data_IF_479874686556
#
_entry.id   IF_479874686556
#
_cell.length_a   1.000
_cell.length_b   1.000
_cell.length_c   1.000
_cell.angle_alpha   90.00
_cell.angle_beta   90.00
_cell.angle_gamma   90.00
#
_symmetry.space_group_name_H-M   'P 1'
#
loop_
_entity.id
_entity.type
_entity.pdbx_description
1 polymer ?
#
# COMPACT_ATOMS: atom_id res chain seq x y z
N UNK A 1 -81.23 -55.03 -75.29
CA UNK A 1 -81.40 -55.66 -73.93
C UNK A 1 -80.70 -54.51 -73.38
N UNK A 2 -81.90 -53.59 -72.15
CA UNK A 2 -81.49 -53.23 -70.98
C UNK A 2 -80.25 -52.99 -70.51
N UNK A 3 -79.89 -51.49 -69.97
CA UNK A 3 -80.93 -50.14 -69.82
C UNK A 3 -80.45 -49.07 -69.55
N UNK A 4 -80.94 -47.66 -68.96
CA UNK A 4 -80.29 -47.24 -68.13
C UNK A 4 -79.80 -45.94 -68.17
N UNK A 5 -79.86 -45.03 -68.38
CA UNK A 5 -79.79 -43.53 -67.41
C UNK A 5 -80.20 -42.68 -68.41
N UNK A 6 -81.46 -41.43 -68.03
CA UNK A 6 -81.93 -40.39 -68.57
C UNK A 6 -82.19 -39.35 -67.26
N UNK A 7 -81.73 -38.04 -67.53
CA UNK A 7 -81.44 -36.94 -66.05
C UNK A 7 -80.32 -36.71 -65.99
N UNK A 8 -79.26 -36.23 -66.34
CA UNK A 8 -78.55 -35.41 -66.54
C UNK A 8 -78.49 -33.92 -66.88
N UNK A 9 -78.80 -32.78 -65.74
CA UNK A 9 -78.86 -31.40 -66.82
C UNK A 9 -77.27 -30.98 -66.53
N UNK A 10 -77.03 -30.90 -67.94
CA UNK A 10 -75.65 -30.83 -68.70
C UNK A 10 -75.52 -28.95 -68.11
N UNK A 11 -74.29 -28.68 -67.30
CA UNK A 11 -73.86 -27.22 -67.15
C UNK A 11 -72.90 -26.47 -68.64
N UNK A 12 -73.35 -25.89 -69.64
CA UNK A 12 -72.71 -25.12 -70.18
C UNK A 12 -72.06 -24.00 -69.79
N UNK A 13 -70.70 -24.08 -69.91
CA UNK A 13 -69.94 -22.86 -69.95
C UNK A 13 -69.48 -22.47 -71.39
N UNK A 14 -70.12 -21.40 -71.90
CA UNK A 14 -69.61 -20.33 -72.75
C UNK A 14 -68.13 -20.63 -72.99
N UNK A 15 -67.83 -21.29 -73.50
CA UNK A 15 -65.81 -20.74 -74.20
C UNK A 15 -66.35 -20.52 -75.34
N UNK A 16 -65.81 -19.44 -75.75
CA UNK A 16 -65.21 -18.58 -76.46
C UNK A 16 -65.09 -19.40 -78.32
N UNK A 17 -65.91 -19.22 -79.32
CA UNK A 17 -65.77 -19.96 -80.52
C UNK A 17 -64.46 -20.08 -81.29
N UNK A 18 -63.88 -19.07 -81.21
CA UNK A 18 -62.90 -19.00 -82.52
C UNK A 18 -61.31 -18.60 -81.74
N UNK A 19 -60.69 -19.13 -81.66
CA UNK A 19 -59.01 -18.17 -81.17
C UNK A 19 -58.74 -17.96 -82.12
N UNK A 20 -59.06 -17.56 -83.47
CA UNK A 20 -58.43 -17.77 -84.72
C UNK A 20 -58.89 -15.98 -85.11
N UNK A 21 -59.49 -15.44 -84.14
CA UNK A 21 -60.22 -14.52 -84.43
C UNK A 21 -59.55 -12.97 -83.60
N UNK A 22 -58.59 -12.31 -83.80
CA UNK A 22 -58.31 -11.64 -82.87
C UNK A 22 -59.39 -10.13 -82.68
N UNK A 23 -59.89 -10.09 -81.40
CA UNK A 23 -60.85 -8.99 -81.11
C UNK A 23 -60.52 -7.61 -81.27
N UNK A 24 -61.16 -6.52 -82.26
CA UNK A 24 -61.08 -5.70 -82.71
C UNK A 24 -61.58 -4.34 -81.60
N UNK A 25 -60.27 -4.20 -80.84
CA UNK A 25 -60.23 -3.02 -79.79
C UNK A 25 -58.99 -2.43 -79.29
N UNK A 26 -59.08 -1.43 -78.90
CA UNK A 26 -57.48 -0.61 -78.53
C UNK A 26 -56.83 -1.17 -77.31
N UNK A 27 -56.26 -1.76 -77.44
CA UNK A 27 -55.43 -1.92 -76.23
C UNK A 27 -54.46 -0.97 -75.65
N UNK A 28 -54.62 -0.34 -74.24
CA UNK A 28 -54.20 0.35 -73.99
C UNK A 28 -53.19 -0.09 -72.94
N UNK A 29 -51.75 -0.48 -73.50
CA UNK A 29 -50.72 -1.31 -72.97
C UNK A 29 -50.03 -0.11 -72.05
N UNK A 30 -50.28 -0.02 -71.11
CA UNK A 30 -48.70 0.34 -70.10
C UNK A 30 -49.46 -0.55 -68.41
N UNK A 31 -48.80 -1.73 -68.73
CA UNK A 31 -48.81 -2.56 -67.16
C UNK A 31 -48.28 -1.59 -65.82
N UNK A 32 -48.48 -0.38 -65.29
CA UNK A 32 -47.96 -0.03 -64.70
C UNK A 32 -48.74 0.20 -63.15
N UNK A 33 -48.78 -0.97 -62.90
CA UNK A 33 -49.56 -1.47 -61.35
C UNK A 33 -48.55 -0.71 -60.14
N UNK A 34 -49.54 -0.76 -59.03
CA UNK A 34 -49.07 -0.18 -57.56
C UNK A 34 -47.76 -0.89 -57.34
N UNK A 35 -47.58 -2.11 -57.62
CA UNK A 35 -46.29 -3.22 -57.33
C UNK A 35 -45.33 -2.46 -58.01
N UNK A 36 -45.33 -2.36 -59.34
CA UNK A 36 -44.40 -1.22 -60.00
C UNK A 36 -43.85 -0.32 -59.72
N UNK A 37 -44.59 0.60 -59.04
CA UNK A 37 -44.06 1.96 -58.65
C UNK A 37 -43.65 1.54 -56.99
N UNK A 38 -43.86 0.89 -56.42
CA UNK A 38 -43.19 0.69 -55.07
C UNK A 38 -41.95 -0.14 -54.98
N UNK A 39 -41.72 -0.93 -56.00
CA UNK A 39 -40.52 -1.99 -56.08
C UNK A 39 -39.30 -1.21 -57.11
N UNK A 40 -39.05 0.16 -56.86
CA UNK A 40 -38.21 0.60 -57.34
C UNK A 40 -36.78 0.53 -58.75
N UNK A 41 -36.52 -0.37 -57.18
CA UNK A 41 -35.15 -0.93 -57.47
C UNK A 41 -34.87 -2.38 -58.61
N UNK A 42 -36.28 -2.70 -59.03
CA UNK A 42 -36.41 -4.07 -59.62
C UNK A 42 -36.58 -3.76 -61.00
N UNK A 43 -37.84 -2.38 -61.45
CA UNK A 43 -38.27 -2.17 -62.69
C UNK A 43 -37.84 -0.87 -63.56
N UNK A 44 -36.92 -0.05 -62.59
CA UNK A 44 -36.55 0.78 -63.83
C UNK A 44 -35.41 0.92 -63.55
N UNK A 45 -34.93 0.91 -65.12
CA UNK A 45 -33.15 0.68 -65.04
C UNK A 45 -32.12 1.38 -63.82
N UNK A 46 -31.48 0.54 -63.58
CA UNK A 46 -30.47 0.71 -62.05
C UNK A 46 -30.20 2.60 -62.60
N UNK A 47 -30.60 3.23 -61.25
CA UNK A 47 -30.09 4.32 -60.91
C UNK A 47 -28.27 4.57 -61.50
N UNK A 48 -28.26 5.26 -62.29
CA UNK A 48 -26.98 5.92 -62.19
C UNK A 48 -26.26 6.14 -61.08
N UNK A 49 -25.13 6.14 -61.03
CA UNK A 49 -24.56 6.70 -59.67
C UNK A 49 -24.06 7.80 -60.34
N UNK A 50 -23.66 8.38 -58.60
CA UNK A 50 -23.38 10.11 -58.88
C UNK A 50 -21.88 10.07 -59.52
N UNK A 51 -21.48 10.56 -60.43
CA UNK A 51 -19.76 10.50 -60.92
C UNK A 51 -18.94 11.07 -59.26
N UNK A 52 -18.09 10.14 -59.43
CA UNK A 52 -17.23 10.91 -58.16
C UNK A 52 -16.72 11.80 -58.55
N UNK A 53 -16.30 13.00 -59.57
CA UNK A 53 -15.91 14.36 -59.22
C UNK A 53 -16.94 15.15 -58.90
N UNK A 54 -18.39 14.69 -59.04
CA UNK A 54 -19.23 16.09 -58.65
C UNK A 54 -19.73 15.39 -57.28
N UNK A 55 -20.03 14.19 -56.76
CA UNK A 55 -20.16 13.66 -55.50
C UNK A 55 -19.66 14.59 -54.30
N UNK A 56 -18.40 15.45 -54.33
CA UNK A 56 -17.97 16.33 -53.25
C UNK A 56 -19.00 17.58 -53.18
N UNK A 57 -19.58 17.93 -54.38
CA UNK A 57 -20.93 19.25 -54.29
C UNK A 57 -22.26 18.59 -53.94
N UNK A 58 -22.44 17.25 -53.69
CA UNK A 58 -23.86 16.79 -54.00
C UNK A 58 -23.87 16.39 -52.32
N UNK A 59 -25.81 16.97 -52.18
CA UNK A 59 -26.58 16.87 -50.93
C UNK A 59 -26.11 15.40 -50.52
N UNK A 60 -26.11 14.64 -51.12
CA UNK A 60 -25.87 13.01 -51.17
C UNK A 60 -25.13 12.78 -49.80
N UNK A 61 -23.78 13.41 -50.32
CA UNK A 61 -22.32 13.15 -49.61
C UNK A 61 -22.80 13.99 -48.36
N UNK A 62 -23.23 14.73 -47.83
CA UNK A 62 -23.70 15.20 -46.69
C UNK A 62 -24.90 14.64 -45.88
N UNK A 63 -25.31 13.65 -46.42
CA UNK A 63 -26.59 12.73 -46.15
C UNK A 63 -25.78 11.44 -45.78
N UNK A 64 -24.73 11.42 -46.01
CA UNK A 64 -24.67 9.87 -45.93
C UNK A 64 -24.22 9.31 -44.18
N UNK A 65 -25.21 8.38 -43.89
CA UNK A 65 -25.34 8.29 -42.33
C UNK A 65 -23.35 7.68 -41.60
N UNK A 66 -23.04 7.96 -40.96
CA UNK A 66 -22.06 7.39 -40.17
C UNK A 66 -20.58 7.78 -40.86
N UNK A 67 -20.48 8.96 -41.58
CA UNK A 67 -18.99 9.44 -42.23
C UNK A 67 -18.77 10.73 -41.54
N UNK A 68 -17.93 11.42 -41.64
CA UNK A 68 -17.40 12.57 -41.37
C UNK A 68 -17.39 12.90 -42.44
N UNK A 69 -18.51 14.47 -42.63
CA UNK A 69 -18.83 15.45 -43.46
C UNK A 69 -17.45 16.25 -43.42
N UNK A 70 -16.46 16.63 -44.60
CA UNK A 70 -15.12 16.96 -45.61
C UNK A 70 -16.34 18.68 -45.74
N UNK A 71 -15.49 19.27 -46.02
CA UNK A 71 -16.12 20.71 -46.13
C UNK A 71 -15.52 20.38 -47.94
N UNK A 72 -16.30 20.83 -49.20
CA UNK A 72 -16.28 20.86 -50.53
C UNK A 72 -15.20 21.39 -51.28
N UNK A 73 -14.64 22.13 -50.56
CA UNK A 73 -13.25 22.70 -50.49
C UNK A 73 -11.93 22.19 -50.26
N UNK A 74 -12.30 21.52 -49.43
CA UNK A 74 -10.98 20.89 -48.41
C UNK A 74 -11.09 18.66 -49.05
N UNK A 75 -12.42 18.92 -49.76
CA UNK A 75 -12.70 17.37 -49.92
C UNK A 75 -11.47 16.86 -50.37
N UNK A 76 -11.13 17.06 -51.48
CA UNK A 76 -9.95 16.24 -52.29
C UNK A 76 -8.77 16.20 -51.63
N UNK A 77 -8.37 17.35 -50.60
CA UNK A 77 -7.08 17.73 -49.77
C UNK A 77 -6.67 16.50 -49.55
N UNK A 78 -5.52 15.50 -49.75
CA UNK A 78 -4.84 14.80 -48.24
C UNK A 78 -4.73 15.05 -47.24
N UNK A 79 -5.26 14.17 -46.63
CA UNK A 79 -5.68 14.18 -45.07
C UNK A 79 -4.06 14.56 -44.82
N UNK A 80 -3.62 15.40 -43.81
CA UNK A 80 -2.48 15.31 -43.54
C UNK A 80 -1.60 14.05 -42.45
N UNK A 81 -2.60 13.58 -42.14
CA UNK A 81 -2.43 12.02 -41.31
C UNK A 81 -1.87 11.09 -42.07
N UNK A 82 -0.49 10.92 -42.51
CA UNK A 82 0.03 9.40 -42.52
C UNK A 82 -0.91 8.49 -40.85
N UNK A 83 -1.82 7.50 -41.55
CA UNK A 83 -2.49 6.79 -40.43
C UNK A 83 -1.86 6.44 -38.99
N UNK A 84 -0.98 6.81 -38.79
CA UNK A 84 0.13 6.13 -37.92
C UNK A 84 1.05 7.49 -37.17
N UNK A 85 1.22 8.54 -37.46
CA UNK A 85 1.53 9.72 -37.37
C UNK A 85 1.00 10.11 -36.04
N UNK A 86 1.12 10.15 -34.29
CA UNK A 86 0.49 10.84 -33.70
C UNK A 86 1.17 12.31 -33.59
N UNK A 87 -0.32 13.01 -33.62
CA UNK A 87 -0.02 14.35 -33.20
C UNK A 87 0.13 15.29 -31.82
N UNK A 88 1.06 15.40 -31.44
CA UNK A 88 1.55 15.89 -30.32
C UNK A 88 3.14 16.47 -30.52
N UNK A 89 3.47 17.04 -28.94
CA UNK A 89 4.97 17.45 -29.01
C UNK A 89 5.44 16.55 -28.27
N UNK A 90 6.08 15.78 -29.07
CA UNK A 90 7.12 14.43 -28.20
C UNK A 90 8.34 14.94 -27.76
N UNK A 91 8.03 15.11 -26.08
CA UNK A 91 9.01 15.49 -25.64
C UNK A 91 10.00 13.78 -25.40
N UNK A 92 11.01 14.03 -26.39
CA UNK A 92 11.68 13.47 -26.21
C UNK A 92 12.67 13.45 -25.08
N UNK A 93 12.99 11.95 -24.53
CA UNK A 93 13.63 12.11 -23.25
C UNK A 93 15.08 12.46 -23.52
N UNK A 94 15.52 13.44 -22.42
CA UNK A 94 17.51 13.90 -22.78
C UNK A 94 17.89 12.79 -22.24
N UNK A 95 18.87 12.30 -23.14
CA UNK A 95 19.74 11.16 -22.66
C UNK A 95 20.65 11.36 -21.55
N UNK A 96 20.73 12.45 -21.03
CA UNK A 96 21.06 13.38 -20.04
C UNK A 96 19.96 12.43 -18.58
N UNK A 97 18.69 12.69 -18.86
CA UNK A 97 17.85 12.72 -17.78
C UNK A 97 17.48 11.35 -18.04
N UNK A 98 17.77 10.35 -18.29
CA UNK A 98 17.84 8.67 -18.38
C UNK A 98 18.07 8.41 -16.74
N UNK A 99 17.08 7.71 -16.22
CA UNK A 99 17.56 6.77 -14.15
C UNK A 99 18.56 6.37 -14.37
N UNK A 100 19.11 5.44 -15.68
CA UNK A 100 20.65 4.89 -15.60
C UNK A 100 21.85 5.53 -15.83
N UNK A 101 21.33 6.56 -16.02
CA UNK A 101 23.00 7.95 -15.91
C UNK A 101 22.69 8.57 -14.64
N UNK A 102 21.31 8.74 -13.97
CA UNK A 102 21.66 8.80 -12.61
C UNK A 102 22.26 8.64 -11.27
N UNK A 103 21.62 7.15 -11.72
CA UNK A 103 22.02 5.51 -10.81
C UNK A 103 23.67 5.45 -10.79
N UNK A 104 24.14 5.52 -12.29
CA UNK A 104 25.11 5.12 -11.88
C UNK A 104 26.70 5.91 -11.51
N UNK A 105 26.95 5.92 -10.23
CA UNK A 105 28.19 6.64 -9.77
C UNK A 105 29.52 6.56 -10.58
N UNK A 106 30.17 5.20 -10.25
CA UNK A 106 31.53 4.50 -10.61
C UNK A 106 31.05 4.05 -12.49
N UNK A 107 31.94 4.47 -13.22
CA UNK A 107 32.25 3.82 -14.29
C UNK A 107 32.36 2.00 -13.86
N UNK A 108 31.76 1.95 -15.04
CA UNK A 108 31.77 -0.03 -15.46
C UNK A 108 33.34 -0.94 -15.58
N UNK A 109 33.98 0.11 -16.55
CA UNK A 109 35.78 -0.03 -16.44
C UNK A 109 36.08 0.15 -15.98
N UNK A 110 37.34 -1.61 -15.36
CA UNK A 110 38.13 -1.64 -14.26
C UNK A 110 39.10 -0.59 -14.93
N UNK A 111 39.66 -0.40 -15.60
CA UNK A 111 40.54 0.91 -16.67
C UNK A 111 40.57 1.98 -15.86
N UNK A 112 38.95 2.57 -15.95
CA UNK A 112 37.73 3.91 -15.65
C UNK A 112 38.14 3.86 -13.94
N UNK A 113 38.15 2.97 -13.33
CA UNK A 113 37.82 2.64 -11.67
C UNK A 113 39.07 2.77 -11.52
N UNK A 114 40.04 1.95 -11.62
CA UNK A 114 41.38 2.30 -11.68
C UNK A 114 41.91 3.97 -11.84
N UNK A 115 42.10 4.23 -12.82
CA UNK A 115 42.15 5.58 -13.45
C UNK A 115 41.52 6.62 -12.22
N UNK A 116 40.16 6.27 -11.57
CA UNK A 116 39.49 7.17 -10.95
C UNK A 116 40.48 7.17 -9.25
N UNK A 117 40.53 5.70 -8.83
CA UNK A 117 41.10 5.89 -7.58
C UNK A 117 42.38 6.31 -7.55
N UNK A 118 43.36 5.96 -8.75
CA UNK A 118 44.48 7.24 -9.21
C UNK A 118 44.46 8.48 -8.73
N UNK A 119 43.49 9.17 -9.45
CA UNK A 119 42.63 10.59 -9.30
C UNK A 119 42.76 11.01 -7.76
N UNK A 120 42.05 9.85 -6.80
CA UNK A 120 41.64 10.13 -5.25
C UNK A 120 42.90 10.08 -4.59
N UNK A 121 43.92 9.07 -4.98
CA UNK A 121 45.29 9.06 -4.42
C UNK A 121 46.42 10.15 -3.32
N UNK A 122 45.49 11.37 -4.53
CA UNK A 122 46.25 12.20 -3.63
C UNK A 122 45.76 12.70 -2.13
N UNK A 123 44.42 12.78 -2.05
CA UNK A 123 43.50 12.92 -0.67
C UNK A 123 44.23 12.71 0.50
N UNK A 124 43.64 13.32 1.52
CA UNK A 124 44.55 12.69 2.89
C UNK A 124 43.69 11.20 3.39
N UNK A 125 42.38 10.92 3.18
CA UNK A 125 41.86 10.09 3.73
C UNK A 125 42.10 9.15 3.21
N UNK A 126 42.30 8.61 1.63
CA UNK A 126 42.73 7.53 0.56
C UNK A 126 44.15 7.24 1.05
N UNK A 127 45.23 8.37 1.50
CA UNK A 127 46.64 7.90 2.16
C UNK A 127 46.44 6.97 3.43
N UNK A 128 45.52 7.80 4.07
CA UNK A 128 45.31 7.13 6.10
C UNK A 128 44.82 6.30 5.98
N UNK A 129 43.05 5.84 5.67
CA UNK A 129 42.19 4.94 5.49
C UNK A 129 42.33 4.10 4.21
N UNK A 130 43.20 3.60 3.74
CA UNK A 130 43.38 2.46 2.82
C UNK A 130 42.99 1.21 3.27
N UNK A 131 41.47 1.06 2.66
CA UNK A 131 40.86 -0.44 3.14
C UNK A 131 41.50 -2.17 3.21
N UNK A 132 41.43 -2.46 3.96
CA UNK A 132 42.49 -3.68 4.17
C UNK A 132 43.67 -3.38 4.75
N UNK A 133 43.93 -2.25 4.68
CA UNK A 133 45.54 -1.98 4.76
C UNK A 133 45.63 -0.96 5.98
N UNK A 134 47.05 -1.04 6.48
CA UNK A 134 47.23 -0.23 7.85
C UNK A 134 47.73 1.31 7.04
N UNK A 135 47.68 2.47 8.11
CA UNK A 135 48.26 3.43 7.11
C UNK A 135 49.46 3.39 6.74
N UNK A 136 49.98 3.96 5.62
CA UNK A 136 51.80 3.72 5.44
C UNK A 136 52.28 5.37 6.05
N UNK A 137 53.50 5.09 6.74
CA UNK A 137 53.74 6.52 6.97
C UNK A 137 55.11 6.99 6.24
N UNK A 138 55.31 5.52 4.86
CA UNK A 138 56.29 6.68 4.03
C UNK A 138 57.57 6.30 4.73
N UNK A 139 58.09 5.67 5.88
CA UNK A 139 59.31 5.13 6.35
C UNK A 139 60.21 4.33 5.07
N UNK A 140 61.18 4.18 5.07
CA UNK A 140 62.35 3.62 4.18
C UNK A 140 62.92 2.23 5.75
N UNK A 141 62.33 1.23 5.14
CA UNK A 141 62.85 0.06 5.88
C UNK A 141 63.89 -0.15 4.97
N UNK A 142 64.67 -0.64 5.56
CA UNK A 142 66.44 -1.58 5.15
C UNK A 142 65.85 -2.88 4.47
N UNK A 143 66.01 -2.96 3.35
CA UNK A 143 65.83 -3.96 1.98
C UNK A 143 65.44 -5.62 2.96
N UNK A 144 66.78 -5.70 3.72
CA UNK A 144 66.33 -7.15 4.42
C UNK A 144 65.45 -7.36 5.83
N UNK A 145 64.53 -6.49 5.73
CA UNK A 145 63.67 -6.64 7.23
C UNK A 145 62.49 -6.42 6.88
N UNK A 146 61.68 -7.71 7.05
CA UNK A 146 60.35 -8.18 6.70
C UNK A 146 60.36 -8.99 5.31
N UNK A 147 61.51 -9.51 4.77
CA UNK A 147 61.08 -10.45 3.91
C UNK A 147 61.99 -11.58 4.70
N UNK A 148 63.41 -11.55 4.62
CA UNK A 148 64.35 -12.39 5.18
C UNK A 148 64.62 -12.60 6.37
N UNK A 149 64.70 -11.08 6.63
CA UNK A 149 64.75 -11.32 8.70
C UNK A 149 63.98 -10.25 9.22
N UNK A 150 63.88 -11.14 10.69
CA UNK A 150 62.12 -10.74 11.03
C UNK A 150 62.25 -9.24 12.21
N UNK A 151 60.85 -8.83 12.41
CA UNK A 151 61.59 -7.38 12.95
C UNK A 151 61.70 -7.98 14.20
N UNK A 152 62.95 -7.21 15.36
CA UNK A 152 63.30 -7.25 16.92
C UNK A 152 64.62 -7.50 16.74
N UNK A 153 65.24 -8.17 18.11
CA UNK A 153 66.78 -9.04 18.04
C UNK A 153 66.48 -9.96 17.72
N UNK A 154 66.86 -10.33 17.08
CA UNK A 154 67.28 -12.47 17.14
C UNK A 154 67.72 -12.98 17.93
N UNK A 155 67.57 -13.94 18.95
CA UNK A 155 68.14 -14.54 19.90
C UNK A 155 67.87 -16.45 19.11
N UNK A 156 68.60 -16.94 18.66
CA UNK A 156 68.33 -18.44 17.95
C UNK A 156 67.86 -19.50 19.06
N UNK A 157 66.52 -19.32 19.72
CA UNK A 157 66.44 -19.77 20.43
C UNK A 157 66.55 -21.62 20.11
N UNK A 158 66.04 -22.37 19.47
CA UNK A 158 66.02 -23.13 18.33
C UNK A 158 67.37 -23.74 18.50
N UNK A 159 68.50 -23.21 17.93
CA UNK A 159 69.60 -23.29 17.94
C UNK A 159 70.17 -23.77 19.29
N UNK A 160 69.88 -22.41 20.28
CA UNK A 160 70.65 -22.89 21.56
C UNK A 160 69.56 -23.95 22.42
N UNK A 161 68.85 -24.01 22.13
CA UNK A 161 67.92 -25.39 23.11
C UNK A 161 68.71 -26.86 22.13
N UNK A 162 68.45 -26.82 20.71
CA UNK A 162 69.25 -28.03 20.14
C UNK A 162 70.78 -28.34 20.42
N UNK A 163 71.44 -27.26 20.72
CA UNK A 163 72.71 -27.15 21.15
C UNK A 163 72.95 -26.39 22.00
N UNK A 164 72.65 -26.63 23.59
CA UNK A 164 72.37 -26.07 24.97
C UNK A 164 73.82 -25.65 25.17
N UNK A 165 74.28 -24.58 25.54
CA UNK A 165 75.86 -23.91 26.08
C UNK A 165 76.10 -24.67 27.56
N UNK A 166 74.78 -24.84 28.25
CA UNK A 166 74.45 -25.84 29.48
C UNK A 166 74.99 -26.61 29.45
N UNK A 167 75.07 -27.83 28.94
CA UNK A 167 75.20 -28.85 28.63
C UNK A 167 76.74 -28.93 28.81
N UNK A 168 77.51 -28.12 27.92
CA UNK A 168 79.06 -28.09 28.00
C UNK A 168 79.51 -27.63 29.25
N UNK A 169 78.50 -26.40 29.97
CA UNK A 169 78.96 -25.76 31.12
C UNK A 169 78.73 -26.84 32.50
N UNK A 170 77.79 -27.67 32.46
CA UNK A 170 76.90 -28.39 33.10
C UNK A 170 77.79 -29.63 33.22
N UNK A 171 78.41 -29.99 32.49
CA UNK A 171 79.43 -31.18 32.00
C UNK A 171 80.82 -31.04 31.18
N UNK A 172 81.36 -30.48 31.56
CA UNK A 172 82.79 -30.07 30.78
C UNK A 172 83.67 -30.87 30.34
N UNK A 173 82.97 -31.78 29.13
CA UNK A 173 84.07 -32.78 28.60
C UNK A 173 85.65 -32.72 27.85
N UNK A 174 85.75 -31.21 28.09
CA UNK A 174 86.39 -30.78 27.61
C UNK A 174 88.39 -30.69 28.41
N UNK A 175 87.58 -30.67 29.65
CA UNK A 175 88.55 -30.80 30.79
C UNK A 175 88.82 -31.86 31.76
N UNK A 176 90.06 -32.88 31.09
CA UNK A 176 91.00 -33.01 31.53
C UNK A 176 90.23 -33.82 32.88
N UNK A 177 89.79 -34.89 33.49
CA UNK A 177 89.16 -35.65 34.60
C UNK A 177 90.50 -35.67 35.56
N UNK A 178 90.46 -35.07 37.05
CA UNK A 178 91.27 -34.71 37.88
C UNK A 178 91.34 -36.26 38.48
N UNK A 179 92.61 -36.71 38.98
CA UNK A 179 93.09 -37.91 39.65
C UNK A 179 92.80 -37.61 41.03
N UNK A 180 91.39 -38.68 41.30
CA UNK A 180 90.97 -38.31 42.52
C UNK A 180 91.64 -38.88 43.87
N UNK A 181 92.51 -39.62 43.85
CA UNK A 181 93.91 -39.89 44.57
C UNK A 181 95.15 -38.94 45.03
N UNK A 182 95.12 -38.06 43.80
CA UNK A 182 96.35 -36.99 43.76
C UNK A 182 97.00 -36.85 44.61
N UNK A 183 98.30 -36.01 45.11
CA UNK A 183 99.07 -35.26 46.15
C UNK A 183 97.48 -34.45 46.43
N UNK A 184 97.34 -33.58 45.45
CA UNK A 184 96.78 -32.27 45.90
C UNK A 184 94.72 -32.78 46.93
N UNK A 185 94.50 -34.27 46.58
CA UNK A 185 93.38 -34.28 47.40
C UNK A 185 93.98 -34.59 49.07
N UNK A 186 94.81 -35.13 49.09
CA UNK A 186 95.02 -35.01 51.10
C UNK A 186 95.74 -33.62 51.60
N UNK A 187 96.14 -32.77 50.60
CA UNK A 187 96.16 -31.78 51.05
C UNK A 187 95.28 -30.48 51.53
N UNK A 188 93.96 -30.81 51.01
CA UNK A 188 92.70 -30.72 50.92
C UNK A 188 91.76 -31.05 52.08
N UNK A 189 92.29 -32.22 52.28
CA UNK A 189 91.11 -33.22 53.69
C UNK A 189 91.62 -32.34 54.70
N UNK A 190 93.18 -32.27 54.82
CA UNK A 190 93.60 -31.12 56.40
C UNK A 190 93.51 -30.13 56.36
N UNK A 191 93.57 -28.97 55.06
CA UNK A 191 93.24 -27.37 54.94
C UNK A 191 91.44 -27.24 54.76
N UNK A 192 90.99 -27.61 54.11
CA UNK A 192 89.67 -27.80 54.00
C UNK A 192 88.48 -28.80 54.59
N UNK A 193 88.92 -29.34 55.00
CA UNK A 193 88.25 -30.87 55.55
C UNK A 193 86.90 -31.21 54.61
N UNK A 194 87.55 -31.72 53.28
CA UNK A 194 87.08 -31.89 52.13
C UNK A 194 87.21 -33.56 51.72
N UNK A 195 86.64 -34.38 52.22
CA UNK A 195 86.88 -35.85 52.21
C UNK A 195 86.21 -36.59 51.33
N UNK A 196 86.67 -37.74 50.84
CA UNK A 196 85.93 -38.43 50.01
C UNK A 196 84.49 -39.24 49.93
N UNK A 197 83.90 -38.83 49.16
CA UNK A 197 82.73 -39.90 49.39
C UNK A 197 82.77 -41.37 50.37
N UNK A 198 82.52 -41.27 51.60
CA UNK A 198 82.67 -42.62 51.69
C UNK A 198 83.71 -42.83 52.80
N UNK A 199 84.43 -42.00 52.56
CA UNK A 199 85.70 -41.50 53.60
C UNK A 199 85.68 -41.38 55.02
N UNK A 200 85.78 -42.44 56.15
CA UNK A 200 85.70 -41.58 57.25
C UNK A 200 86.74 -40.80 57.81
N UNK A 201 86.15 -39.79 57.86
CA UNK A 201 87.20 -38.65 58.86
C UNK A 201 87.92 -39.22 59.95
N UNK A 202 89.37 -39.25 58.93
CA UNK A 202 90.43 -39.99 60.20
C UNK A 202 90.70 -38.61 61.05
N UNK A 203 91.04 -38.53 62.22
CA UNK A 203 90.81 -37.89 63.40
C UNK A 203 92.55 -38.06 63.81
N UNK A 204 93.07 -38.92 63.50
CA UNK A 204 94.33 -39.13 63.51
C UNK A 204 94.77 -39.54 65.26
N UNK A 205 93.57 -40.31 65.90
CA UNK A 205 93.51 -40.64 67.50
C UNK A 205 94.42 -41.43 67.09
N UNK A 206 95.93 -42.15 68.28
CA UNK A 206 96.05 -43.11 68.30
C UNK A 206 95.48 -44.35 69.22
N UNK A 207 94.50 -44.73 68.24
CA UNK A 207 93.69 -45.59 68.52
C UNK A 207 94.59 -46.68 69.46
N UNK A 208 95.52 -47.18 69.19
CA UNK A 208 96.61 -48.01 69.59
C UNK A 208 96.79 -47.86 71.19
N UNK A 209 96.46 -46.73 71.25
CA UNK A 209 97.06 -46.03 72.85
C UNK A 209 95.59 -46.08 73.90
N UNK A 210 94.00 -46.45 73.43
CA UNK A 210 92.85 -46.72 73.75
C UNK A 210 92.21 -48.24 73.76
N UNK A 211 92.64 -49.04 72.87
CA UNK A 211 92.52 -49.99 73.50
C UNK A 211 91.57 -50.98 72.96
N UNK A 212 90.87 -50.17 72.07
CA UNK A 212 89.35 -50.21 71.40
C UNK A 212 89.55 -50.26 70.08
N UNK A 213 88.78 -51.37 69.52
CA UNK A 213 88.86 -51.45 68.18
C UNK A 213 86.96 -50.70 67.60
N UNK A 214 87.17 -49.92 66.75
CA UNK A 214 86.30 -49.27 66.76
C UNK A 214 85.09 -49.06 65.64
N UNK A 215 85.58 -50.75 64.91
CA UNK A 215 84.81 -51.53 63.93
C UNK A 215 84.13 -52.27 64.94
N UNK A 216 84.13 -52.73 65.79
CA UNK A 216 83.35 -53.89 66.70
C UNK A 216 82.28 -53.61 67.53
N UNK A 217 82.52 -52.58 68.73
CA UNK A 217 81.50 -52.48 69.66
C UNK A 217 80.11 -51.85 69.36
N UNK A 218 79.24 -51.96 70.10
CA UNK A 218 78.22 -51.81 69.82
C UNK A 218 77.65 -50.70 70.71
N UNK A 219 77.20 -49.49 70.62
CA UNK A 219 76.90 -48.10 71.47
C UNK A 219 75.46 -47.85 71.06
N UNK A 220 75.14 -47.42 72.39
CA UNK A 220 73.61 -46.99 72.32
C UNK A 220 72.58 -47.23 73.64
N UNK A 221 71.66 -47.31 74.33
CA UNK A 221 70.75 -47.42 75.18
C UNK A 221 69.23 -47.69 74.55
N UNK A 222 68.43 -48.69 75.05
CA UNK A 222 67.06 -48.88 74.73
C UNK A 222 65.91 -48.93 75.52
N UNK A 223 64.78 -48.57 74.85
CA UNK A 223 63.56 -47.83 75.53
C UNK A 223 62.44 -48.94 75.99
N UNK A 224 61.66 -48.11 76.85
CA UNK A 224 61.26 -48.59 78.03
C UNK A 224 59.38 -48.65 78.44
N UNK A 225 58.55 -48.52 77.21
CA UNK A 225 56.66 -48.57 77.47
C UNK A 225 55.99 -48.75 76.37
N UNK A 226 55.36 -49.88 75.97
CA UNK A 226 54.18 -50.01 74.77
C UNK A 226 52.48 -49.50 75.42
N UNK A 227 51.94 -49.37 74.06
CA UNK A 227 50.19 -49.24 73.89
C UNK A 227 49.55 -50.12 74.27
N UNK A 228 48.25 -49.59 75.06
CA UNK A 228 47.14 -50.73 75.59
C UNK A 228 45.87 -50.56 74.97
N UNK A 229 45.31 -51.72 74.35
CA UNK A 229 43.80 -51.80 74.40
C UNK A 229 43.27 -50.97 72.55
N UNK A 230 44.30 -51.09 72.39
CA UNK A 230 43.92 -50.33 70.58
C UNK A 230 42.99 -51.54 70.18
N UNK A 231 42.53 -52.85 70.24
CA UNK A 231 42.19 -53.74 69.11
C UNK A 231 40.43 -53.29 69.75
N UNK A 232 40.28 -53.18 70.91
CA UNK A 232 38.95 -52.96 71.62
C UNK A 232 37.97 -51.77 70.76
N UNK A 233 38.85 -50.75 70.84
CA UNK A 233 38.29 -49.03 70.07
C UNK A 233 38.21 -49.20 68.48
N UNK A 234 39.12 -50.16 68.03
CA UNK A 234 39.13 -50.18 66.43
C UNK A 234 37.57 -51.12 66.20
N UNK A 235 37.14 -51.89 67.09
CA UNK A 235 36.08 -52.78 66.34
C UNK A 235 34.30 -52.24 66.67
N UNK A 236 34.95 -51.40 68.06
CA UNK A 236 33.32 -50.60 68.35
C UNK A 236 33.58 -48.94 68.80
N UNK A 237 33.59 -48.38 66.92
CA UNK A 237 33.84 -47.33 66.81
C UNK A 237 33.02 -45.96 67.86
N UNK A 238 31.77 -46.19 68.90
CA UNK A 238 31.27 -45.97 69.81
C UNK A 238 32.10 -46.12 71.15
N UNK A 239 32.95 -46.41 71.19
CA UNK A 239 33.73 -46.82 72.75
C UNK A 239 34.88 -45.82 72.54
N UNK A 240 35.20 -45.49 71.03
CA UNK A 240 36.58 -44.39 71.37
C UNK A 240 35.99 -42.88 71.87
N UNK A 241 36.93 -42.73 72.64
CA UNK A 241 35.96 -40.97 73.16
C UNK A 241 36.69 -39.82 72.18
N UNK A 242 37.94 -40.52 71.09
CA UNK A 242 37.53 -39.16 70.02
C UNK A 242 37.11 -39.76 68.85
N UNK A 243 36.12 -40.46 68.91
CA UNK A 243 34.71 -40.91 67.36
C UNK A 243 33.59 -40.80 68.34
N UNK A 244 33.01 -39.75 69.09
CA UNK A 244 31.48 -39.15 68.97
C UNK A 244 30.85 -39.35 67.39
N UNK A 245 29.53 -39.55 67.03
CA UNK A 245 29.22 -38.94 65.96
C UNK A 245 28.63 -37.66 66.19
N UNK A 246 29.45 -36.86 65.45
CA UNK A 246 28.47 -35.23 65.44
C UNK A 246 27.93 -35.32 64.49
N UNK A 247 27.16 -34.57 64.67
CA UNK A 247 25.77 -34.32 63.80
C UNK A 247 26.41 -32.53 63.46
N UNK A 248 27.02 -32.56 61.89
CA UNK A 248 27.63 -31.56 61.19
C UNK A 248 26.25 -30.97 60.31
N UNK A 249 26.43 -29.82 60.76
CA UNK A 249 25.66 -28.75 60.81
C UNK A 249 25.95 -28.49 58.91
N UNK A 250 24.79 -29.05 58.07
CA UNK A 250 25.56 -29.33 56.45
C UNK A 250 24.46 -28.28 56.04
N UNK A 251 25.29 -27.25 55.15
CA UNK A 251 24.90 -26.08 54.36
C UNK A 251 23.24 -27.16 53.21
N UNK A 252 22.29 -26.46 53.55
CA UNK A 252 21.20 -26.44 53.01
C UNK A 252 20.75 -27.42 51.60
N UNK A 253 21.74 -26.74 50.79
CA UNK A 253 22.22 -26.93 49.37
C UNK A 253 22.34 -28.78 49.48
N UNK A 254 23.26 -28.87 50.22
CA UNK A 254 23.99 -30.25 50.26
C UNK A 254 22.60 -31.21 51.20
N UNK A 255 22.05 -31.11 51.71
CA UNK A 255 20.86 -31.80 52.76
C UNK A 255 19.75 -31.60 51.61
N UNK A 256 19.17 -30.39 50.68
CA UNK A 256 18.25 -30.88 49.58
C UNK A 256 18.75 -31.94 48.18
N UNK A 257 20.40 -31.98 48.25
CA UNK A 257 20.69 -33.41 46.95
C UNK A 257 20.46 -34.56 47.63
N UNK A 258 20.82 -34.74 49.07
CA UNK A 258 20.33 -35.50 50.04
C UNK A 258 18.88 -36.28 49.64
N UNK A 259 18.12 -35.62 49.79
CA UNK A 259 16.97 -35.49 49.97
C UNK A 259 15.90 -35.73 48.50
N UNK A 260 17.11 -35.44 47.53
CA UNK A 260 16.30 -35.72 46.08
C UNK A 260 17.39 -37.59 45.78
N UNK A 261 18.65 -37.46 46.19
CA UNK A 261 19.22 -38.82 45.41
C UNK A 261 19.02 -40.07 46.15
N UNK A 262 19.11 -39.23 47.56
CA UNK A 262 18.67 -41.01 48.47
C UNK A 262 17.20 -41.61 48.62
N UNK A 263 17.60 -42.92 48.74
CA UNK A 263 16.34 -43.84 49.20
C UNK A 263 15.62 -43.52 50.45
N UNK A 264 14.27 -43.41 51.06
CA UNK A 264 14.23 -43.53 52.45
C UNK A 264 13.23 -44.60 52.19
N UNK A 265 13.68 -45.71 53.08
CA UNK A 265 12.68 -46.73 53.66
C UNK A 265 10.96 -46.35 53.26
N UNK A 266 10.18 -47.02 52.76
CA UNK A 266 8.58 -46.46 52.93
C UNK A 266 8.11 -45.96 52.11
N UNK A 267 9.18 -44.94 52.20
CA UNK A 267 8.48 -43.69 50.84
C UNK A 267 8.65 -43.88 49.43
N UNK A 268 7.72 -42.90 48.37
CA UNK A 268 8.20 -43.18 46.81
C UNK A 268 9.49 -41.96 46.85
N UNK A 269 10.37 -41.91 45.48
CA UNK A 269 11.80 -41.38 45.90
C UNK A 269 11.08 -39.89 45.06
N UNK A 270 11.57 -38.74 46.34
CA UNK A 270 10.93 -37.82 46.20
C UNK A 270 12.01 -36.89 44.65
N UNK A 271 11.37 -36.12 43.89
CA UNK A 271 11.68 -36.04 42.65
C UNK A 271 11.76 -34.63 42.53
N UNK A 272 11.83 -33.96 44.12
CA UNK A 272 12.24 -33.02 43.76
C UNK A 272 11.39 -31.25 43.33
N UNK A 273 9.93 -32.06 42.74
CA UNK A 273 9.12 -31.30 42.50
C UNK A 273 8.87 -30.47 43.78
N UNK A 274 9.02 -29.04 43.90
CA UNK A 274 8.31 -28.44 45.22
C UNK A 274 6.24 -28.49 45.38
N UNK A 275 6.07 -27.49 45.89
CA UNK A 275 4.96 -27.55 46.53
C UNK A 275 3.81 -26.76 44.95
N UNK A 276 3.27 -27.56 44.34
CA UNK A 276 2.18 -27.00 43.64
C UNK A 276 0.95 -26.47 43.35
N UNK A 277 0.65 -25.92 44.63
CA UNK A 277 -0.10 -25.50 45.77
C UNK A 277 -1.74 -26.06 45.09
N UNK A 278 -1.67 -27.72 44.76
CA UNK A 278 -3.21 -28.00 44.95
C UNK A 278 -3.56 -28.79 45.89
N UNK A 279 -4.59 -28.60 46.36
CA UNK A 279 -5.52 -29.01 47.65
C UNK A 279 -5.33 -31.01 47.48
N UNK A 280 -5.55 -31.34 48.66
CA UNK A 280 -5.42 -32.63 49.23
C UNK A 280 -6.80 -33.20 48.02
N UNK A 281 -7.75 -32.71 47.66
CA UNK A 281 -9.16 -33.29 47.42
C UNK A 281 -8.82 -32.75 45.68
N UNK A 282 -7.37 -32.58 45.37
CA UNK A 282 -7.63 -32.16 43.63
C UNK A 282 -7.41 -33.69 42.69
N UNK A 283 -7.91 -34.35 42.22
CA UNK A 283 -8.40 -35.49 41.46
C UNK A 283 -7.06 -35.13 40.49
N UNK A 284 -5.97 -36.21 39.98
CA UNK A 284 -5.07 -35.63 39.20
C UNK A 284 -5.35 -36.64 37.66
N UNK A 285 -5.61 -35.96 36.48
CA UNK A 285 -5.97 -36.49 35.35
C UNK A 285 -6.35 -35.26 34.87
N UNK A 286 -6.81 -35.45 33.27
CA UNK A 286 -7.51 -34.12 32.04
C UNK A 286 -8.86 -34.72 32.10
N UNK A 287 -9.91 -33.58 32.64
CA UNK A 287 -10.88 -33.98 32.89
C UNK A 287 -11.46 -34.14 31.26
N UNK A 288 -12.63 -34.66 31.07
CA UNK A 288 -13.14 -34.63 29.95
C UNK A 288 -13.53 -33.70 29.20
N UNK A 289 -14.08 -32.99 29.99
CA UNK A 289 -14.98 -31.26 29.37
C UNK A 289 -13.99 -30.57 30.14
N UNK A 290 -13.34 -29.34 29.46
CA UNK A 290 -12.68 -28.82 29.29
C UNK A 290 -12.91 -27.38 30.16
N UNK A 291 -13.89 -26.94 29.18
CA UNK A 291 -15.31 -26.07 29.20
C UNK A 291 -16.60 -26.27 28.92
N UNK A 292 -17.43 -25.54 29.31
CA UNK A 292 -18.86 -25.59 29.02
C UNK A 292 -19.00 -25.28 27.60
N UNK A 293 -19.30 -26.32 26.58
CA UNK A 293 -19.29 -26.44 24.98
C UNK A 293 -20.87 -26.20 25.37
N UNK A 294 -20.94 -25.76 24.42
CA UNK A 294 -22.89 -25.10 24.33
C UNK A 294 -23.26 -26.54 23.51
N UNK A 295 -24.54 -26.38 24.44
CA UNK A 295 -25.70 -27.57 24.00
C UNK A 295 -26.47 -27.51 22.62
N UNK A 296 -26.69 -28.54 22.21
CA UNK A 296 -26.96 -28.57 20.28
C UNK A 296 -28.32 -27.84 20.47
N UNK A 297 -29.70 -27.46 21.40
CA UNK A 297 -29.96 -26.29 21.11
C UNK A 297 -29.45 -24.73 20.94
N UNK A 298 -28.16 -24.52 21.75
CA UNK A 298 -27.94 -23.15 21.77
C UNK A 298 -27.32 -22.98 20.32
N UNK A 299 -26.68 -24.11 20.06
CA UNK A 299 -26.33 -24.25 19.10
C UNK A 299 -26.83 -23.84 17.74
N UNK A 300 -27.98 -24.07 17.39
CA UNK A 300 -28.86 -24.41 16.30
C UNK A 300 -29.61 -22.96 16.76
N UNK A 301 -30.12 -22.20 17.84
CA UNK A 301 -31.01 -20.91 17.74
C UNK A 301 -29.67 -19.75 17.90
N UNK A 302 -28.50 -20.20 17.67
CA UNK A 302 -27.21 -19.32 18.22
C UNK A 302 -27.94 -18.11 19.02
N UNK A 303 -26.61 -17.19 19.67
CA UNK A 303 -26.72 -15.97 20.64
C UNK A 303 -26.55 -14.84 19.37
N UNK A 304 -27.41 -14.62 18.35
CA UNK A 304 -27.39 -13.68 17.38
C UNK A 304 -27.84 -12.45 18.16
N UNK A 305 -27.48 -11.31 18.34
CA UNK A 305 -27.85 -9.29 18.51
C UNK A 305 -29.06 -8.95 17.83
N UNK A 306 -29.77 -8.42 18.38
CA UNK A 306 -31.02 -7.89 17.37
C UNK A 306 -30.50 -7.62 16.31
N UNK A 307 -29.68 -6.66 15.93
CA UNK A 307 -29.02 -6.05 15.15
C UNK A 307 -28.57 -7.61 13.55
N UNK A 308 -28.01 -8.71 13.85
CA UNK A 308 -28.13 -9.63 13.30
C UNK A 308 -29.29 -10.71 12.90
N UNK A 309 -30.29 -9.91 13.76
CA UNK A 309 -31.74 -10.63 13.53
C UNK A 309 -32.36 -9.87 12.51
N UNK A 310 -32.07 -9.23 12.16
CA UNK A 310 -32.62 -7.67 11.32
C UNK A 310 -32.57 -8.20 10.27
N UNK A 311 -33.61 -7.83 9.06
CA UNK A 311 -33.28 -8.28 7.51
C UNK A 311 -32.32 -6.85 6.55
N UNK A 312 -31.17 -7.49 5.96
CA UNK A 312 -30.48 -6.60 5.48
C UNK A 312 -30.89 -5.43 4.94
N UNK A 313 -30.28 -4.54 5.39
CA UNK A 313 -30.67 -3.06 4.69
C UNK A 313 -30.97 -2.66 2.91
N UNK A 314 -29.72 -3.34 2.23
CA UNK A 314 -30.63 -3.27 1.12
C UNK A 314 -31.45 -3.90 0.00
N UNK A 315 -32.38 -4.60 0.79
CA UNK A 315 -33.47 -5.08 0.60
C UNK A 315 -34.29 -3.85 -0.23
N UNK A 316 -34.56 -3.94 -0.91
CA UNK A 316 -35.34 -3.06 -1.80
C UNK A 316 -35.26 -1.61 -1.96
N UNK A 317 -33.43 -1.65 -1.87
CA UNK A 317 -33.26 -0.18 -1.70
C UNK A 317 -31.96 0.11 -2.18
N UNK A 318 -31.71 0.98 -2.98
CA UNK A 318 -30.15 1.10 -3.00
C UNK A 318 -29.36 2.01 -2.08
N UNK A 319 -28.49 1.64 -1.71
CA UNK A 319 -27.06 2.07 -0.70
C UNK A 319 -26.33 2.46 -1.13
N UNK A 320 -25.88 2.30 -2.44
CA UNK A 320 -24.50 2.55 -3.03
C UNK A 320 -24.40 4.03 -2.78
N UNK A 321 -23.48 4.20 -2.86
CA UNK A 321 -23.07 5.89 -2.25
C UNK A 321 -23.46 6.27 -3.68
N UNK A 322 -24.03 7.10 -4.12
CA UNK A 322 -24.25 7.97 -5.58
C UNK A 322 -25.60 7.69 -6.46
N UNK A 323 -26.21 6.31 -5.85
CA UNK A 323 -27.78 5.97 -6.57
C UNK A 323 -28.72 6.22 -5.45
N UNK A 324 -28.59 6.60 -3.53
CA UNK A 324 -29.31 6.57 -2.71
C UNK A 324 -31.07 7.05 -3.58
N UNK A 325 -32.06 6.64 -3.17
CA UNK A 325 -33.07 7.29 -3.59
C UNK A 325 -33.76 7.77 -2.39
N UNK A 326 -33.05 9.13 -1.71
CA UNK A 326 -33.16 9.67 -0.59
C UNK A 326 -33.51 10.89 -0.64
N UNK A 327 -34.94 11.46 -1.33
CA UNK A 327 -34.94 12.62 -1.59
C UNK A 327 -34.81 13.51 -0.34
N UNK A 328 -33.89 14.62 -0.54
CA UNK A 328 -34.38 15.30 0.65
C UNK A 328 -35.78 16.39 0.29
N UNK A 329 -36.22 16.83 -0.68
CA UNK A 329 -37.28 18.08 -0.58
C UNK A 329 -38.41 16.97 -2.27
N UNK A 330 -39.38 17.48 -1.73
CA UNK A 330 -40.52 17.54 -2.64
C UNK A 330 -40.39 18.16 -3.99
N UNK A 331 -39.03 18.19 -4.36
CA UNK A 331 -38.61 19.11 -5.42
C UNK A 331 -38.32 17.78 -6.66
N UNK A 332 -39.18 18.85 -7.94
CA UNK A 332 -38.52 17.72 -8.91
C UNK A 332 -37.24 18.10 -9.16
N UNK A 333 -36.29 17.24 -9.30
CA UNK A 333 -35.42 17.16 -10.21
C UNK A 333 -35.00 17.01 -11.82
N UNK A 334 -34.77 18.16 -12.16
CA UNK A 334 -34.37 18.23 -13.55
C UNK A 334 -34.10 19.83 -13.82
N UNK A 335 -34.15 20.57 -15.38
CA UNK A 335 -34.05 21.61 -15.77
C UNK A 335 -35.07 22.28 -16.56
N UNK A 336 -36.09 23.17 -15.59
CA UNK A 336 -37.05 22.80 -16.30
C UNK A 336 -37.43 23.93 -18.00
N UNK A 337 -38.28 23.90 -18.60
CA UNK A 337 -38.30 24.55 -19.87
C UNK A 337 -38.46 25.84 -20.03
N UNK A 338 -39.00 26.43 -19.06
CA UNK A 338 -39.25 27.92 -18.81
C UNK A 338 -38.61 28.10 -17.09
N UNK A 339 -37.05 29.35 -17.56
CA UNK A 339 -36.35 29.02 -16.45
C UNK A 339 -36.56 29.98 -15.51
N UNK A 340 -37.91 30.13 -15.01
CA UNK A 340 -38.31 31.15 -13.51
C UNK A 340 -37.17 31.06 -12.48
N UNK A 341 -36.76 29.66 -12.39
CA UNK A 341 -35.38 29.58 -11.22
C UNK A 341 -34.36 30.64 -11.35
N UNK A 342 -34.20 30.92 -12.21
CA UNK A 342 -32.79 31.51 -12.89
C UNK A 342 -33.08 33.39 -12.38
N UNK A 343 -32.29 34.13 -11.96
CA UNK A 343 -32.35 35.54 -11.69
C UNK A 343 -31.99 35.87 -13.07
N UNK A 344 -32.82 36.98 -13.18
CA UNK A 344 -33.03 37.52 -14.25
C UNK A 344 -31.12 38.10 -14.83
N UNK A 345 -30.57 38.43 -13.38
CA UNK A 345 -29.35 39.22 -13.57
C UNK A 345 -27.96 38.21 -14.04
N UNK A 346 -28.53 36.96 -13.39
CA UNK A 346 -27.68 35.71 -13.68
C UNK A 346 -27.63 35.04 -15.75
N UNK A 347 -28.74 35.21 -16.27
CA UNK A 347 -29.15 34.80 -17.66
C UNK A 347 -28.49 36.01 -18.67
N UNK A 348 -28.64 37.16 -18.15
CA UNK A 348 -27.89 38.16 -18.69
C UNK A 348 -26.29 38.51 -18.64
N UNK A 349 -25.59 38.37 -20.11
CA UNK A 349 -24.00 38.75 -19.91
C UNK A 349 -24.00 39.91 -18.96
N UNK A 350 -22.60 40.25 -18.19
CA UNK A 350 -22.11 41.22 -17.87
C UNK A 350 -21.67 42.10 -19.00
N UNK A 351 -22.36 42.85 -19.20
CA UNK A 351 -21.61 44.00 -19.78
C UNK A 351 -20.55 44.52 -19.62
N UNK A 352 -19.52 44.67 -20.48
CA UNK A 352 -17.63 45.10 -19.89
C UNK A 352 -17.91 46.53 -19.74
N UNK A 353 -18.85 47.27 -20.38
CA UNK A 353 -18.58 48.58 -20.24
C UNK A 353 -19.74 49.23 -19.72
N UNK A 354 -20.71 48.67 -19.12
CA UNK A 354 -21.81 49.07 -18.47
C UNK A 354 -22.08 48.31 -17.03
N UNK A 355 -22.59 49.17 -16.03
CA UNK A 355 -23.06 48.02 -14.85
C UNK A 355 -24.76 47.65 -15.29
N UNK A 356 -24.93 47.78 -16.25
CA UNK A 356 -26.63 46.73 -16.85
C UNK A 356 -26.05 45.45 -17.42
N UNK A 357 -26.31 44.76 -16.78
CA UNK A 357 -26.61 42.97 -17.54
C UNK A 357 -27.41 42.88 -18.81
N UNK A 358 -26.63 42.68 -19.97
CA UNK A 358 -27.77 42.34 -20.93
C UNK A 358 -28.03 41.17 -21.48
N UNK A 359 -29.10 41.10 -22.19
CA UNK A 359 -29.53 40.07 -22.61
C UNK A 359 -28.81 39.82 -23.82
N UNK A 360 -28.47 38.17 -23.80
CA UNK A 360 -27.58 37.51 -25.07
C UNK A 360 -27.88 37.97 -26.18
N UNK A 361 -27.31 38.22 -27.18
CA UNK A 361 -28.07 38.01 -28.80
C UNK A 361 -28.64 37.02 -28.97
N UNK A 362 -27.76 35.58 -28.68
CA UNK A 362 -27.79 34.22 -28.70
C UNK A 362 -28.17 33.16 -28.12
N UNK A 363 -29.51 33.84 -26.80
CA UNK A 363 -29.90 33.17 -26.01
C UNK A 363 -31.01 32.50 -26.64
N UNK A 364 -31.20 31.21 -26.12
CA UNK A 364 -32.33 30.70 -26.50
C UNK A 364 -33.16 29.30 -25.81
N UNK A 365 -32.92 29.89 -24.56
CA UNK A 365 -33.88 29.81 -23.13
C UNK A 365 -35.05 31.05 -23.13
N UNK A 366 -36.11 30.52 -22.72
CA UNK A 366 -36.72 31.81 -21.88
C UNK A 366 -37.25 31.45 -20.78
N UNK A 367 -37.12 32.76 -19.80
CA UNK A 367 -37.02 32.82 -19.00
C UNK A 367 -38.29 33.46 -18.44
N UNK A 368 -39.60 33.16 -19.03
CA UNK A 368 -41.17 33.44 -18.25
C UNK A 368 -40.70 34.99 -18.53
N UNK A 369 -40.69 36.01 -19.34
CA UNK A 369 -40.98 37.13 -19.65
C UNK A 369 -41.19 37.48 -20.86
N UNK A 370 -41.23 36.29 -21.94
CA UNK A 370 -41.44 36.37 -23.13
C UNK A 370 -43.09 36.96 -23.59
N UNK A 371 -43.22 37.26 -24.12
CA UNK A 371 -45.03 37.38 -24.76
C UNK A 371 -45.37 36.63 -25.45
N UNK A 372 -46.45 36.05 -25.11
CA UNK A 372 -47.57 35.04 -25.79
C UNK A 372 -47.42 35.24 -27.29
N UNK A 373 -47.39 34.59 -28.04
CA UNK A 373 -47.85 34.46 -29.51
C UNK A 373 -49.33 34.99 -29.96
N UNK A 374 -49.76 35.20 -29.23
CA UNK A 374 -50.78 36.17 -29.80
C UNK A 374 -50.57 37.29 -29.37
N UNK A 375 -50.03 37.63 -28.36
CA UNK A 375 -49.56 39.56 -28.32
C UNK A 375 -48.62 39.56 -29.54
N UNK A 376 -47.55 38.88 -29.84
CA UNK A 376 -46.75 39.57 -30.71
C UNK A 376 -47.40 39.39 -32.26
N UNK A 377 -48.31 38.59 -32.17
CA UNK A 377 -49.20 39.06 -33.87
C UNK A 377 -50.16 40.24 -33.40
N UNK A 378 -50.42 41.02 -32.24
CA UNK A 378 -51.29 42.36 -31.91
C UNK A 378 -50.87 43.00 -31.07
N UNK A 379 -49.70 43.12 -30.79
CA UNK A 379 -49.20 44.18 -30.20
C UNK A 379 -50.25 45.31 -29.46
N UNK A 380 -49.77 45.63 -28.35
CA UNK A 380 -50.48 46.89 -27.69
C UNK A 380 -50.61 48.07 -28.69
N UNK A 381 -50.71 49.15 -28.50
CA UNK A 381 -50.78 50.18 -29.12
C UNK A 381 -49.34 51.00 -28.39
N UNK A 382 -48.94 50.77 -27.51
CA UNK A 382 -47.54 51.25 -26.92
C UNK A 382 -46.40 50.50 -27.08
N UNK A 383 -46.55 49.47 -27.76
CA UNK A 383 -45.65 48.26 -28.33
C UNK A 383 -44.17 48.93 -28.83
N UNK A 384 -44.73 50.12 -29.72
CA UNK A 384 -43.99 51.06 -31.00
C UNK A 384 -43.46 52.43 -30.34
N UNK A 385 -43.67 52.19 -29.18
CA UNK A 385 -42.87 53.16 -27.97
C UNK A 385 -42.11 52.59 -27.14
N UNK A 386 -41.96 51.18 -27.34
CA UNK A 386 -40.67 50.37 -26.55
C UNK A 386 -41.25 49.90 -25.59
N UNK A 387 -42.79 49.92 -25.02
CA UNK A 387 -43.08 49.58 -24.27
C UNK A 387 -44.35 47.67 -24.53
N UNK A 388 -43.42 46.58 -23.78
CA UNK A 388 -43.78 45.51 -23.57
C UNK A 388 -44.78 44.77 -22.18
N UNK A 389 -45.87 44.02 -22.46
CA UNK A 389 -46.75 43.30 -21.62
C UNK A 389 -45.68 43.53 -20.31
N UNK A 390 -44.67 42.46 -20.08
CA UNK A 390 -43.84 42.94 -19.28
C UNK A 390 -44.10 43.98 -18.29
N UNK A 391 -43.68 44.97 -18.54
CA UNK A 391 -43.81 46.30 -18.13
C UNK A 391 -45.38 46.70 -17.43
N UNK A 392 -46.15 46.01 -18.06
CA UNK A 392 -47.41 46.62 -17.34
C UNK A 392 -47.93 45.74 -16.38
N UNK A 393 -46.98 44.47 -16.07
CA UNK A 393 -47.02 43.52 -15.16
C UNK A 393 -46.13 43.79 -13.94
N UNK A 394 -45.16 44.50 -14.05
CA UNK A 394 -44.26 44.98 -12.80
C UNK A 394 -45.29 45.35 -11.68
N UNK A 395 -44.98 44.76 -10.29
CA UNK A 395 -45.43 45.34 -9.38
C UNK A 395 -44.62 46.74 -8.71
N UNK A 396 -45.77 47.82 -8.76
CA UNK A 396 -45.61 48.95 -8.20
C UNK A 396 -45.82 48.70 -6.81
N UNK A 397 -44.42 49.96 -5.55
CA UNK A 397 -45.41 50.47 -4.94
C UNK A 397 -45.90 51.67 -5.23
N UNK A 398 -47.28 52.03 -3.80
CA UNK A 398 -48.24 52.67 -4.04
C UNK A 398 -47.42 53.91 -4.32
N UNK A 399 -47.02 54.55 -3.48
CA UNK A 399 -45.76 55.69 -3.62
C UNK A 399 -45.30 56.39 -5.53
N UNK A 400 -44.60 54.93 -5.95
CA UNK A 400 -43.87 55.26 -7.20
C UNK A 400 -45.84 54.93 -8.04
N UNK A 401 -46.39 54.22 -8.19
CA UNK A 401 -47.32 54.30 -8.84
C UNK A 401 -48.25 55.25 -9.17
N UNK A 402 -48.48 56.00 -7.91
CA UNK A 402 -49.23 57.34 -7.77
C UNK A 402 -47.93 58.42 -7.99
N UNK A 403 -46.99 58.74 -8.44
CA UNK A 403 -46.04 59.29 -9.21
C UNK A 403 -46.02 59.08 -10.69
N UNK A 404 -46.58 57.73 -11.10
CA UNK A 404 -46.40 57.99 -12.02
C UNK A 404 -47.70 57.58 -12.72
N UNK A 405 -48.40 57.66 -12.25
CA UNK A 405 -50.21 58.34 -12.58
C UNK A 405 -49.90 59.61 -13.24
N UNK A 406 -49.48 60.52 -12.09
CA UNK A 406 -49.51 62.06 -11.60
C UNK A 406 -48.88 62.77 -13.42
N UNK A 407 -47.23 61.86 -13.60
CA UNK A 407 -46.67 62.34 -14.21
C UNK A 407 -47.63 61.89 -16.11
N UNK A 408 -48.12 60.73 -16.19
CA UNK A 408 -49.30 60.18 -16.83
C UNK A 408 -50.38 60.92 -17.38
N UNK A 409 -50.42 62.04 -16.46
CA UNK A 409 -52.01 63.37 -16.47
C UNK A 409 -52.91 62.57 -16.08
N UNK A 410 -52.84 61.66 -15.49
CA UNK A 410 -54.66 60.47 -15.30
C UNK A 410 -55.03 60.71 -13.64
N UNK A 411 -56.24 61.13 -13.74
CA UNK A 411 -56.69 61.94 -12.96
C UNK A 411 -57.01 60.63 -11.39
N UNK A 412 -56.31 61.87 -10.04
CA UNK A 412 -56.16 60.84 -8.92
C UNK A 412 -57.27 60.94 -7.51
N UNK A 413 -58.70 60.98 -8.24
CA UNK A 413 -59.66 61.25 -7.42
C UNK A 413 -60.00 60.21 -6.31
N UNK A 414 -59.93 58.72 -6.85
CA UNK A 414 -60.15 57.78 -5.82
C UNK A 414 -58.76 56.23 -6.04
N UNK A 415 -57.50 57.16 -6.02
CA UNK A 415 -56.50 56.37 -6.00
C UNK A 415 -56.34 55.59 -5.06
N UNK A 416 -56.32 55.76 -3.66
CA UNK A 416 -55.97 54.31 -2.68
C UNK A 416 -57.51 53.77 -2.82
N UNK A 417 -58.22 53.95 -2.98
CA UNK A 417 -59.48 52.53 -3.70
C UNK A 417 -59.41 51.82 -4.70
N UNK A 418 -58.77 52.17 -5.72
CA UNK A 418 -58.44 51.25 -6.55
C UNK A 418 -56.90 50.99 -6.39
N UNK A 419 -56.23 51.67 -6.04
CA UNK A 419 -54.88 50.91 -5.14
C UNK A 419 -54.98 49.73 -4.27
N UNK A 420 -56.13 49.76 -4.00
CA UNK A 420 -56.34 48.47 -2.44
C UNK A 420 -57.00 47.45 -3.32
N UNK A 421 -58.15 47.72 -4.27
CA UNK A 421 -58.23 46.90 -5.02
C UNK A 421 -57.58 45.61 -5.82
N UNK A 422 -56.55 46.72 -6.29
CA UNK A 422 -55.83 46.17 -7.21
C UNK A 422 -54.73 45.34 -6.64
N UNK A 423 -54.02 45.82 -5.49
CA UNK A 423 -53.28 44.79 -4.42
C UNK A 423 -53.95 44.05 -3.89
N UNK A 424 -54.95 43.95 -3.72
CA UNK A 424 -55.78 42.31 -3.34
C UNK A 424 -55.77 41.26 -4.38
N UNK A 425 -56.02 41.70 -5.64
CA UNK A 425 -56.18 40.84 -7.07
C UNK A 425 -54.77 40.39 -6.68
N UNK A 426 -53.91 41.15 -6.99
CA UNK A 426 -52.95 41.01 -7.41
C UNK A 426 -51.69 40.11 -6.63
N UNK A 427 -52.09 40.45 -5.19
CA UNK A 427 -51.81 39.77 -4.42
C UNK A 427 -50.24 39.33 -4.38
N UNK A 428 -48.99 40.31 -4.60
CA UNK A 428 -47.47 40.15 -5.08
C UNK A 428 -46.92 40.34 -3.33
N UNK A 429 -47.47 40.62 -2.51
CA UNK A 429 -47.00 40.95 -1.28
C UNK A 429 -46.39 42.13 -0.87
N UNK A 430 -46.59 42.66 0.45
CA UNK A 430 -45.99 44.24 0.34
C UNK A 430 -46.88 44.65 0.10
N UNK A 431 -48.24 45.05 -0.49
CA UNK A 431 -48.65 46.25 -0.58
C UNK A 431 -48.39 46.81 -2.00
N UNK A 432 -48.15 45.62 -3.15
CA UNK A 432 -47.69 46.13 -4.09
C UNK A 432 -49.20 45.82 -5.42
N UNK A 433 -49.00 46.88 -6.44
CA UNK A 433 -49.70 46.08 -7.39
C UNK A 433 -49.76 46.52 -8.87
N UNK A 434 -49.23 46.05 -10.54
CA UNK A 434 -49.51 45.79 -10.99
C UNK A 434 -50.37 47.26 -11.88
N UNK A 435 -49.61 47.94 -13.20
CA UNK A 435 -50.27 48.98 -13.79
C UNK A 435 -51.45 48.38 -14.52
N UNK A 436 -51.45 46.77 -15.02
CA UNK A 436 -52.38 46.26 -15.84
C UNK A 436 -53.39 46.42 -14.82
N UNK A 437 -53.49 45.59 -13.84
CA UNK A 437 -54.67 45.59 -13.07
C UNK A 437 -55.47 46.96 -12.88
N UNK A 438 -54.08 47.69 -12.18
CA UNK A 438 -55.14 49.53 -12.09
C UNK A 438 -55.90 49.80 -12.37
N UNK A 439 -55.68 49.77 -13.79
CA UNK A 439 -55.76 50.60 -15.12
C UNK A 439 -57.16 49.80 -15.29
N UNK A 440 -57.65 48.51 -15.51
CA UNK A 440 -58.62 47.57 -15.68
C UNK A 440 -59.50 47.80 -14.42
N UNK A 441 -59.20 48.19 -13.26
CA UNK A 441 -60.03 48.25 -11.69
C UNK A 441 -60.56 49.85 -11.97
N UNK A 442 -60.12 50.58 -12.17
CA UNK A 442 -60.33 52.01 -12.67
C UNK A 442 -61.03 52.21 -13.61
N UNK A 443 -60.92 51.70 -14.65
CA UNK A 443 -61.84 51.76 -15.80
C UNK A 443 -63.09 50.94 -16.01
N UNK A 444 -62.91 50.17 -14.50
CA UNK A 444 -64.31 48.79 -14.74
C UNK A 444 -65.38 50.10 -13.58
N UNK A 445 -65.06 51.02 -12.47
CA UNK A 445 -65.61 51.98 -11.79
C UNK A 445 -65.78 53.00 -12.09
N UNK A 446 -65.00 53.84 -13.26
CA UNK A 446 -65.70 54.61 -14.37
C UNK A 446 -66.53 54.60 -15.38
N UNK A 447 -66.67 53.42 -15.57
CA UNK A 447 -67.60 52.83 -16.47
C UNK A 447 -69.26 53.59 -16.25
N UNK A 448 -69.12 54.35 -17.25
CA UNK A 448 -71.09 54.36 -16.57
C UNK A 448 -71.92 53.14 -17.11
N UNK A 449 -72.24 52.89 -16.10
CA UNK A 449 -73.64 51.50 -15.98
C UNK A 449 -74.38 51.51 -17.15
#
# INVERSE_FOLDING_TARGET
>A
MIGGSNLGRKNGGLGDTAPAIIPAGKTTKLDEGAKVCLQQDLNFLDRPETPSEIKKYRKSTVHEPGVIVKHHGTADDTLPCQVNVPFGIQTAPKVEDALENVMRNYPSSELMQWRLERQEDVYASSKKEPLGKSALRGHQIPEQLGQHQPFGHFIDAKTLDAEPPSKTLLHPVDVAEEDPNGEHHEKYVRTHGDYAPGEQRRRNYEWEKTGIDPATHQFGVVERNPYRDGVAKVLNPTKDEDYQNISHIVPKRLEHFKLTDGEELGKPKHLGHGDRGLDSEHTFGVPSRRFEEWGARRLMQGDYPEDAQQPDADLGKSIRKGFRNTPADEKTFGVPTIRTDVSKRASHVACKDTTDNVKGLCDGNDYGEEPDAGTLLYPSAAAHRGVVEHHYLEPYTKEKLREFLTNAGVDLKNFDLYFQHAADVDKFGGGKCCIHTYRSIQHHFERPQ
#
